data_IF_473335186079
#
_entry.id   IF_473335186079
#
_cell.length_a   1.000
_cell.length_b   1.000
_cell.length_c   1.000
_cell.angle_alpha   90.00
_cell.angle_beta   90.00
_cell.angle_gamma   90.00
#
_symmetry.space_group_name_H-M   'P 1'
#
loop_
_entity.id
_entity.type
_entity.pdbx_description
1 polymer ?
#
# COMPACT_ATOMS: atom_id res chain seq x y z
N UNK A 1 17.93 -8.59 5.76
CA UNK A 1 17.26 -6.97 6.04
C UNK A 1 15.75 -6.46 5.84
N UNK A 2 15.43 -5.46 6.78
CA UNK A 2 14.19 -5.00 6.51
C UNK A 2 14.20 -3.86 5.33
N UNK A 3 15.27 -3.42 5.15
CA UNK A 3 15.50 -2.05 3.91
C UNK A 3 15.22 -2.96 2.53
N UNK A 4 15.91 -4.21 2.12
CA UNK A 4 16.03 -4.87 1.15
C UNK A 4 14.23 -5.45 1.15
N UNK A 5 13.92 -6.22 2.21
CA UNK A 5 12.67 -6.50 2.59
C UNK A 5 11.60 -5.83 1.55
N UNK A 6 11.95 -4.67 1.82
CA UNK A 6 10.92 -3.68 1.70
C UNK A 6 10.91 -2.90 0.21
N UNK A 7 12.67 -3.54 -0.37
CA UNK A 7 12.90 -2.92 -1.72
C UNK A 7 12.45 -3.94 -2.61
N UNK A 8 12.28 -5.33 -2.10
CA UNK A 8 12.09 -6.36 -2.74
C UNK A 8 9.99 -6.30 -3.09
N UNK A 9 9.78 -6.12 -1.78
CA UNK A 9 7.82 -5.33 -1.85
C UNK A 9 7.79 -4.59 -2.93
N UNK A 10 8.31 -3.21 -2.24
CA UNK A 10 7.83 -2.44 -3.58
C UNK A 10 7.77 -2.49 -4.71
N UNK A 11 9.58 -3.21 -5.35
CA UNK A 11 9.06 -3.86 -6.90
C UNK A 11 8.11 -5.04 -7.23
N UNK A 12 7.90 -5.83 -6.48
CA UNK A 12 6.60 -6.68 -6.65
C UNK A 12 5.05 -5.60 -6.50
N UNK A 13 4.99 -5.10 -5.76
CA UNK A 13 4.07 -3.80 -6.11
C UNK A 13 3.85 -3.23 -7.01
N UNK A 14 5.21 -2.68 -7.36
CA UNK A 14 5.15 -1.59 -8.71
C UNK A 14 4.78 -2.34 -9.73
N UNK A 15 5.27 -3.79 -9.95
CA UNK A 15 4.99 -4.93 -11.14
C UNK A 15 3.46 -5.22 -11.54
N UNK A 16 2.86 -5.57 -9.94
CA UNK A 16 1.75 -5.79 -10.20
C UNK A 16 0.67 -4.81 -9.87
N UNK A 17 0.92 -3.44 -9.60
CA UNK A 17 0.25 -2.62 -9.81
C UNK A 17 0.02 -1.61 -11.69
N UNK A 18 1.42 -2.14 -12.02
CA UNK A 18 1.23 -1.75 -13.74
C UNK A 18 0.25 -2.86 -14.33
N UNK A 19 0.51 -3.93 -13.93
CA UNK A 19 -0.55 -5.28 -14.27
C UNK A 19 -1.88 -4.74 -14.46
N UNK A 20 -2.47 -4.56 -13.08
CA UNK A 20 -3.65 -4.31 -12.54
C UNK A 20 -4.10 -2.41 -13.40
N UNK A 21 -3.07 -1.78 -13.18
CA UNK A 21 -3.83 -0.75 -13.93
C UNK A 21 -3.96 -0.73 -16.00
N UNK A 22 -2.97 -1.48 -16.24
CA UNK A 22 -2.93 -1.83 -18.17
C UNK A 22 -4.67 -3.15 -18.06
N UNK A 23 -4.30 -4.31 -17.31
CA UNK A 23 -5.74 -5.14 -17.65
C UNK A 23 -6.88 -4.57 -16.82
N UNK A 24 -7.01 -3.77 -16.06
CA UNK A 24 -8.28 -3.84 -15.37
C UNK A 24 -9.05 -4.71 -14.80
N UNK A 25 -8.34 -5.75 -14.27
CA UNK A 25 -8.94 -7.43 -13.92
C UNK A 25 -8.96 -7.27 -12.61
N UNK A 26 -9.87 -7.64 -12.08
CA UNK A 26 -10.38 -7.86 -10.61
C UNK A 26 -9.55 -8.60 -10.22
N UNK A 27 -9.52 -9.62 -10.80
CA UNK A 27 -8.90 -10.79 -10.06
C UNK A 27 -7.60 -10.74 -9.82
N UNK A 28 -6.77 -9.54 -10.44
CA UNK A 28 -5.77 -8.90 -10.18
C UNK A 28 -5.48 -8.75 -8.70
N UNK A 29 -6.44 -7.66 -8.34
CA UNK A 29 -6.62 -7.33 -7.26
C UNK A 29 -5.59 -8.23 -6.06
N UNK A 30 -6.78 -9.15 -5.87
CA UNK A 30 -6.07 -10.23 -4.52
C UNK A 30 -4.53 -10.20 -4.17
N UNK A 31 -3.85 -10.46 -5.00
CA UNK A 31 -2.59 -10.32 -5.27
C UNK A 31 -2.27 -9.04 -4.93
N UNK A 32 -2.51 -7.66 -5.49
CA UNK A 32 -2.14 -6.43 -5.24
C UNK A 32 -1.98 -6.06 -3.74
N UNK A 33 -3.64 -6.50 -3.48
CA UNK A 33 -3.63 -6.03 -1.87
C UNK A 33 -2.72 -6.74 -1.09
N UNK A 34 -2.68 -8.14 -1.23
CA UNK A 34 -1.98 -9.05 -0.04
C UNK A 34 -0.30 -8.26 -0.19
N UNK A 35 0.12 -7.93 -1.08
CA UNK A 35 1.61 -7.63 -1.33
C UNK A 35 1.63 -6.36 -0.44
N UNK A 36 0.82 -5.24 -0.83
CA UNK A 36 0.29 -3.74 0.17
C UNK A 36 0.47 -3.96 1.24
N UNK A 37 -0.16 -4.89 1.69
CA UNK A 37 -0.82 -5.42 3.16
C UNK A 37 0.38 -5.58 3.93
N UNK A 38 1.01 -6.97 3.05
CA UNK A 38 2.40 -7.51 3.43
C UNK A 38 3.23 -6.21 3.87
N UNK A 39 3.50 -5.36 2.96
CA UNK A 39 4.78 -3.99 3.04
C UNK A 39 4.21 -3.00 4.11
N UNK A 40 2.80 -2.59 4.36
CA UNK A 40 2.52 -1.86 5.85
C UNK A 40 3.05 -3.08 7.03
N UNK A 41 2.47 -4.31 6.67
CA UNK A 41 2.74 -5.28 8.03
C UNK A 41 4.17 -4.96 8.43
N UNK A 42 4.99 -4.75 7.97
CA UNK A 42 6.77 -5.28 7.97
C UNK A 42 6.84 -3.79 8.42
N UNK A 43 6.62 -2.73 7.81
CA UNK A 43 6.26 -1.08 8.10
C UNK A 43 5.99 -1.10 9.89
N UNK A 44 4.82 -1.44 9.93
CA UNK A 44 4.16 -0.97 11.26
C UNK A 44 4.52 -1.75 12.85
N UNK A 45 5.19 -3.37 12.22
CA UNK A 45 5.77 -4.40 13.06
C UNK A 45 7.04 -3.27 13.75
N UNK A 46 7.82 -2.77 12.87
CA UNK A 46 8.88 -2.13 13.05
C UNK A 46 8.73 -0.63 13.79
N UNK A 47 7.78 -0.47 13.67
CA UNK A 47 7.49 1.28 14.31
C UNK A 47 6.86 0.72 15.60
N UNK A 48 5.72 -0.54 15.97
CA UNK A 48 5.73 -0.86 16.63
C UNK A 48 7.20 -1.80 18.06
N UNK A 49 7.89 -2.12 17.45
CA UNK A 49 9.60 -1.99 18.19
C UNK A 49 9.90 -0.91 18.53
N UNK A 50 10.58 -0.19 17.37
CA UNK A 50 11.03 1.12 17.74
C UNK A 50 10.61 2.40 18.97
N UNK A 51 8.85 2.39 18.49
CA UNK A 51 8.44 2.90 20.18
C UNK A 51 8.58 2.38 21.45
N UNK A 52 8.54 0.67 21.57
CA UNK A 52 8.45 0.13 22.85
C UNK A 52 9.88 0.44 23.16
N UNK A 53 11.07 -0.19 22.55
CA UNK A 53 12.60 0.14 22.80
C UNK A 53 12.95 1.93 23.01
N UNK A 54 12.55 2.60 22.12
CA UNK A 54 12.79 3.99 22.38
C UNK A 54 11.68 5.51 23.14
N UNK A 55 10.62 4.71 23.63
CA UNK A 55 9.74 5.70 24.07
C UNK A 55 9.44 6.14 22.67
N UNK A 56 9.49 5.77 21.85
CA UNK A 56 8.64 7.04 20.84
C UNK A 56 7.61 7.47 20.82
N UNK A 57 7.48 8.92 20.21
CA UNK A 57 6.12 10.02 20.49
C UNK A 57 4.66 9.06 20.12
N UNK A 58 3.67 9.69 20.29
CA UNK A 58 2.13 9.18 19.73
C UNK A 58 2.40 9.77 18.29
N UNK A 59 2.85 11.10 18.05
CA UNK A 59 3.05 11.45 16.93
C UNK A 59 3.58 10.36 15.79
N UNK A 60 4.51 9.71 15.80
CA UNK A 60 5.22 8.79 14.64
C UNK A 60 4.09 7.69 14.77
N UNK A 61 3.44 7.08 16.04
CA UNK A 61 2.44 5.81 15.33
C UNK A 61 1.43 6.41 14.61
N UNK A 62 0.77 7.70 15.48
CA UNK A 62 -0.63 8.16 14.41
C UNK A 62 -0.52 8.39 13.00
N UNK A 63 1.13 9.03 12.62
CA UNK A 63 1.33 9.14 11.73
C UNK A 63 1.27 8.05 10.64
N UNK A 64 1.63 6.71 11.52
CA UNK A 64 2.00 5.76 10.42
C UNK A 64 0.56 4.81 10.57
N UNK A 65 -0.58 4.90 11.42
CA UNK A 65 -2.05 4.61 11.58
C UNK A 65 -2.64 5.11 10.21
N UNK A 66 -2.54 6.66 10.19
CA UNK A 66 -2.93 7.66 9.45
C UNK A 66 -3.16 7.29 7.51
N UNK A 67 -1.88 6.49 8.08
CA UNK A 67 -1.42 6.33 5.90
C UNK A 67 -1.50 4.76 6.51
N UNK A 68 -1.90 4.18 7.04
CA UNK A 68 -2.54 2.87 6.90
C UNK A 68 -4.16 2.48 6.72
N UNK A 69 -4.77 3.77 7.28
CA UNK A 69 -6.30 3.76 7.31
C UNK A 69 -6.42 4.67 5.66
N UNK A 70 -5.17 5.24 5.24
CA UNK A 70 -5.41 5.94 3.75
C UNK A 70 -5.14 4.73 2.70
N UNK A 71 -4.46 3.99 2.87
CA UNK A 71 -3.71 2.93 1.81
C UNK A 71 -5.18 2.10 2.13
N UNK A 72 -5.90 1.60 2.62
CA UNK A 72 -6.98 0.96 3.21
C UNK A 72 -8.30 1.41 2.54
N UNK A 73 -8.00 2.68 2.85
CA UNK A 73 -9.53 3.34 1.63
C UNK A 73 -9.50 3.21 0.04
N UNK A 74 -8.06 3.48 -0.10
CA UNK A 74 -7.47 3.72 -1.57
C UNK A 74 -7.64 2.27 -2.05
N UNK A 75 -7.50 1.05 -1.32
CA UNK A 75 -7.70 -0.54 -2.17
C UNK A 75 -8.96 -0.62 -1.76
N UNK A 76 -9.94 0.02 -1.17
CA UNK A 76 -11.08 -0.12 -1.31
C UNK A 76 -11.50 0.43 -2.32
N UNK A 77 -11.54 1.89 -3.02
CA UNK A 77 -11.86 2.57 -3.74
C UNK A 77 -11.63 1.76 -5.16
N UNK A 78 -10.29 1.39 -5.49
CA UNK A 78 -9.82 0.93 -6.46
C UNK A 78 -10.42 -0.70 -6.78
N UNK A 79 -10.67 -1.37 -5.87
CA UNK A 79 -11.40 -2.88 -5.88
C UNK A 79 -12.89 -2.29 -6.29
N UNK A 80 -13.36 -1.00 -5.88
CA UNK A 80 -15.03 -0.80 -5.92
C UNK A 80 -14.99 -0.62 -7.67
N UNK A 81 -13.75 0.48 -8.05
CA UNK A 81 -13.45 0.85 -9.60
C UNK A 81 -13.52 -0.70 -10.62
N UNK A 82 -13.06 -1.54 -10.06
CA UNK A 82 -12.48 -2.52 -10.65
C UNK A 82 -13.28 -3.39 -11.09
N UNK A 83 -14.47 -3.48 -10.44
CA UNK A 83 -15.69 -4.61 -10.82
C UNK A 83 -16.98 -3.81 -11.37
N UNK A 84 -16.94 -2.43 -11.37
CA UNK A 84 -17.36 -1.77 -12.75
C UNK A 84 -17.60 -2.14 -14.11
N UNK A 85 -19.11 -1.82 -14.87
CA UNK A 85 -19.17 -2.66 -15.95
C UNK A 85 -18.39 -1.62 -17.04
N UNK A 86 -18.18 -0.24 -16.62
CA UNK A 86 -17.46 0.92 -17.46
C UNK A 86 -16.60 0.98 -16.54
N UNK A 87 -14.94 1.00 -16.35
CA UNK A 87 -13.85 1.08 -15.62
C UNK A 87 -13.20 2.38 -16.06
N UNK A 88 -13.14 3.32 -15.48
CA UNK A 88 -12.28 4.34 -15.51
C UNK A 88 -11.00 4.60 -15.22
N UNK A 89 -9.76 4.18 -16.41
CA UNK A 89 -8.66 3.85 -16.22
C UNK A 89 -7.84 4.84 -15.67
N UNK A 90 -8.28 6.07 -15.67
CA UNK A 90 -7.65 7.35 -15.11
C UNK A 90 -7.74 7.09 -14.04
N UNK A 91 -8.89 6.97 -13.38
CA UNK A 91 -9.13 6.68 -11.56
C UNK A 91 -8.29 5.45 -11.18
N UNK A 92 -8.12 4.52 -12.00
CA UNK A 92 -7.65 3.38 -11.15
C UNK A 92 -6.08 4.04 -11.35
N UNK A 93 -5.44 4.45 -12.01
CA UNK A 93 -4.00 4.69 -12.33
C UNK A 93 -3.70 5.56 -11.32
N UNK A 94 -4.50 6.56 -11.08
CA UNK A 94 -4.36 7.82 -10.03
C UNK A 94 -4.58 6.50 -8.41
N UNK A 95 -5.46 6.24 -8.31
CA UNK A 95 -5.52 5.11 -7.12
C UNK A 95 -3.84 4.24 -6.74
N UNK A 96 -3.70 3.89 -7.91
CA UNK A 96 -2.58 2.61 -7.73
C UNK A 96 -1.13 3.68 -8.00
N UNK A 97 -1.09 4.55 -8.24
CA UNK A 97 -0.27 6.18 -7.80
C UNK A 97 -0.38 6.54 -6.70
N UNK A 98 -1.12 6.85 -5.96
CA UNK A 98 -1.37 7.26 -4.72
C UNK A 98 -1.08 6.10 -3.77
N UNK A 99 -1.20 4.69 -3.69
CA UNK A 99 -1.28 3.84 -2.90
C UNK A 99 0.30 3.87 -2.77
N UNK A 100 1.22 3.89 -4.03
CA UNK A 100 2.78 3.55 -4.29
C UNK A 100 3.61 5.43 -3.18
N UNK A 101 2.51 6.02 -3.51
CA UNK A 101 3.39 7.19 -2.56
C UNK A 101 3.08 7.12 -1.02
N UNK A 102 1.79 6.99 -1.12
CA UNK A 102 1.55 6.48 0.72
C UNK A 102 2.68 5.49 1.23
N UNK A 103 2.97 4.28 0.21
CA UNK A 103 3.97 3.37 0.92
C UNK A 103 5.89 3.79 1.04
N UNK A 104 5.78 5.16 0.10
CA UNK A 104 7.10 5.48 0.53
C UNK A 104 6.88 6.46 1.39
N UNK A 105 5.49 7.50 1.66
CA UNK A 105 5.71 8.18 3.00
C UNK A 105 6.27 7.29 4.15
N UNK A 106 5.41 5.77 4.45
CA UNK A 106 5.35 5.17 5.71
C UNK A 106 6.47 4.62 5.85
N UNK A 107 7.67 4.20 4.84
CA UNK A 107 8.46 3.76 4.99
C UNK A 107 9.97 4.70 4.82
N UNK A 108 9.25 5.83 5.42
CA UNK A 108 10.25 6.97 5.85
C UNK A 108 10.00 7.73 7.02
#
# INVERSE_FOLDING_TARGET
>A
ELQEKLNGLMKEIDKQGKKLSEHMDVRDMKKYRSLVKEFMNEVVNRSHKFSRENFLDRRGRHRVYGIVRLVDKNLDELAEELVKDEKDHINILNKVDEIRGLLIDIST
#
